data_IF_279611302230
#
_entry.id   IF_279611302230
#
_cell.length_a   1.000
_cell.length_b   1.000
_cell.length_c   1.000
_cell.angle_alpha   90.00
_cell.angle_beta   90.00
_cell.angle_gamma   90.00
#
_symmetry.space_group_name_H-M   'P 1'
#
loop_
_entity.id
_entity.type
_entity.pdbx_description
1 polymer ?
#
# COMPACT_ATOMS: atom_id res chain seq x y z
N UNK A 1 0.81 32.88 -24.74
CA UNK A 1 1.09 31.02 -23.85
C UNK A 1 -0.48 30.48 -24.30
N UNK A 2 -0.79 29.53 -25.40
CA UNK A 2 -1.09 28.59 -24.94
C UNK A 2 -1.17 27.59 -23.91
N UNK A 3 -2.20 27.95 -22.86
CA UNK A 3 -2.80 27.28 -21.70
C UNK A 3 -3.61 25.63 -22.21
N UNK A 4 -3.42 25.00 -22.72
CA UNK A 4 -3.63 23.68 -22.92
C UNK A 4 -4.78 23.39 -21.64
N UNK A 5 -6.09 23.60 -21.83
CA UNK A 5 -7.28 23.52 -20.78
C UNK A 5 -7.55 22.01 -21.48
N UNK A 6 -7.29 21.17 -19.94
CA UNK A 6 -7.32 20.06 -20.63
C UNK A 6 -9.75 19.80 -20.17
N UNK A 7 -10.02 19.39 -20.95
CA UNK A 7 -11.78 19.58 -20.58
C UNK A 7 -12.11 18.50 -19.58
N UNK A 8 -11.45 17.59 -19.69
CA UNK A 8 -12.02 16.62 -18.38
C UNK A 8 -10.74 15.98 -17.86
N UNK A 9 -10.14 15.69 -16.49
CA UNK A 9 -9.17 14.60 -16.05
C UNK A 9 -9.58 13.48 -15.26
N UNK A 10 -9.49 12.54 -15.57
CA UNK A 10 -9.63 11.19 -14.77
C UNK A 10 -8.71 10.27 -13.77
N UNK A 11 -8.78 10.47 -12.35
CA UNK A 11 -7.94 9.81 -12.10
C UNK A 11 -8.45 8.51 -11.51
N UNK A 12 -8.68 7.02 -12.12
CA UNK A 12 -8.41 5.91 -11.22
C UNK A 12 -7.54 5.43 -10.70
N UNK A 13 -8.43 4.56 -9.55
CA UNK A 13 -7.56 4.41 -7.83
C UNK A 13 -6.79 5.20 -7.51
N UNK A 14 -7.17 6.45 -7.68
CA UNK A 14 -6.85 7.48 -6.78
C UNK A 14 -6.58 7.85 -5.64
N UNK A 15 -6.49 6.44 -4.95
CA UNK A 15 -5.50 5.90 -3.65
C UNK A 15 -4.04 6.60 -3.77
N UNK A 16 -4.08 5.91 -4.90
CA UNK A 16 -2.72 6.27 -5.85
C UNK A 16 -1.78 7.55 -5.54
N UNK A 17 -2.94 8.67 -5.58
CA UNK A 17 -2.43 9.86 -5.31
C UNK A 17 -1.96 9.85 -4.01
N UNK A 18 -0.73 9.68 -3.39
CA UNK A 18 -0.71 9.58 -2.17
C UNK A 18 0.33 10.99 -1.77
N UNK A 19 -0.14 11.15 -0.34
CA UNK A 19 0.93 12.25 0.42
C UNK A 19 0.39 11.63 1.86
N UNK A 20 1.70 11.82 2.68
CA UNK A 20 1.93 11.48 3.98
C UNK A 20 2.84 12.54 4.71
N UNK A 21 2.25 12.89 5.79
CA UNK A 21 2.65 13.65 7.00
C UNK A 21 3.23 13.48 8.05
N UNK A 22 4.64 13.78 8.79
CA UNK A 22 5.41 13.19 9.72
C UNK A 22 5.67 14.38 10.43
N UNK A 23 5.36 14.93 11.36
CA UNK A 23 5.63 15.57 12.06
C UNK A 23 5.48 17.04 11.05
N UNK A 24 6.45 18.12 11.13
CA UNK A 24 6.32 19.17 9.84
C UNK A 24 6.77 19.14 8.74
N UNK A 25 7.51 17.84 8.36
CA UNK A 25 7.38 17.40 6.97
C UNK A 25 6.05 16.80 6.27
N UNK A 26 5.70 17.07 4.56
CA UNK A 26 4.86 16.44 4.20
C UNK A 26 6.05 16.10 2.92
N UNK A 27 5.52 14.66 2.62
CA UNK A 27 5.62 14.19 1.37
C UNK A 27 4.46 13.82 0.64
N UNK A 28 4.68 14.16 -1.14
CA UNK A 28 4.23 13.93 -1.91
C UNK A 28 4.60 12.92 -2.89
N UNK A 29 4.05 11.75 -3.32
CA UNK A 29 4.76 10.96 -4.42
C UNK A 29 4.39 11.52 -5.74
N UNK A 30 5.16 11.67 -6.64
CA UNK A 30 5.15 11.90 -7.82
C UNK A 30 3.91 11.97 -8.94
N UNK A 31 3.13 10.90 -8.66
CA UNK A 31 1.55 10.79 -9.10
C UNK A 31 0.62 12.13 -8.42
N UNK A 32 0.75 12.14 -6.94
CA UNK A 32 0.27 13.16 -6.38
C UNK A 32 0.31 14.61 -6.59
N UNK A 33 1.88 14.57 -7.08
CA UNK A 33 2.35 16.65 -7.53
C UNK A 33 2.22 16.70 -9.02
N UNK A 34 1.98 14.91 -10.17
CA UNK A 34 1.74 15.46 -11.16
C UNK A 34 -0.11 15.90 -11.36
N UNK A 35 -1.28 15.54 -10.52
CA UNK A 35 -2.99 15.61 -10.51
C UNK A 35 -2.78 17.36 -9.42
N UNK A 36 -2.01 17.53 -8.65
CA UNK A 36 -1.56 18.77 -8.33
C UNK A 36 -1.31 20.14 -8.94
N UNK A 37 -0.64 19.76 -10.17
CA UNK A 37 -0.23 20.62 -11.24
C UNK A 37 -1.11 20.29 -12.42
N UNK A 38 -1.85 19.50 -12.27
CA UNK A 38 -2.94 19.51 -13.36
C UNK A 38 -4.71 19.80 -12.53
N UNK A 39 -4.31 19.31 -11.42
CA UNK A 39 -6.41 20.00 -10.98
C UNK A 39 -6.59 21.63 -11.57
N UNK A 40 -5.67 22.62 -11.77
CA UNK A 40 -6.51 24.04 -11.79
C UNK A 40 -6.02 24.37 -13.16
N UNK A 41 -5.95 23.20 -14.42
CA UNK A 41 -5.48 23.20 -15.61
C UNK A 41 -6.65 22.56 -16.07
N UNK A 42 -8.11 21.63 -16.02
CA UNK A 42 -8.98 21.26 -16.11
C UNK A 42 -10.39 21.57 -15.74
N UNK A 43 -11.40 21.62 -16.72
CA UNK A 43 -12.66 22.26 -16.62
C UNK A 43 -12.90 21.11 -15.35
N UNK A 44 -13.14 20.01 -15.72
CA UNK A 44 -13.57 18.56 -14.81
C UNK A 44 -12.92 17.72 -13.91
N UNK A 45 -12.51 17.59 -12.99
CA UNK A 45 -11.75 16.58 -11.96
C UNK A 45 -12.42 15.73 -11.31
N UNK A 46 -12.18 14.62 -11.74
CA UNK A 46 -12.74 13.22 -11.13
C UNK A 46 -11.50 12.45 -10.57
N UNK A 47 -12.05 12.00 -9.77
CA UNK A 47 -11.03 10.80 -8.91
C UNK A 47 -12.11 9.92 -8.42
N UNK A 48 -11.71 8.63 -9.07
CA UNK A 48 -12.20 7.37 -8.60
C UNK A 48 -11.55 6.49 -7.19
N UNK A 49 -12.17 5.92 -6.66
CA UNK A 49 -11.55 4.74 -6.14
C UNK A 49 -12.29 4.00 -4.63
N UNK A 50 -12.27 2.69 -5.27
CA UNK A 50 -13.16 1.97 -4.27
C UNK A 50 -12.71 2.51 -2.19
N UNK A 51 -11.39 2.51 -2.31
CA UNK A 51 -10.82 2.27 -0.73
C UNK A 51 -10.16 4.30 -0.59
N UNK A 52 -10.85 5.06 -0.40
CA UNK A 52 -10.05 6.54 -0.49
C UNK A 52 -9.11 6.73 0.32
N UNK A 53 -8.58 6.21 1.07
CA UNK A 53 -7.57 5.95 2.09
C UNK A 53 -7.56 4.27 3.03
N UNK A 54 -6.47 4.17 3.55
CA UNK A 54 -5.81 2.83 4.42
C UNK A 54 -5.90 3.25 5.76
N UNK A 55 -6.73 4.38 6.17
CA UNK A 55 -6.13 4.65 7.62
C UNK A 55 -5.28 6.01 8.29
N UNK A 56 -4.66 6.43 6.64
CA UNK A 56 -3.73 7.59 7.53
C UNK A 56 -5.48 8.98 7.07
N UNK A 57 -5.37 9.71 7.95
CA UNK A 57 -6.21 11.12 7.67
C UNK A 57 -5.65 12.05 7.04
N UNK A 58 -3.89 12.13 6.87
CA UNK A 58 -3.26 13.28 6.24
C UNK A 58 -3.75 12.75 4.70
N UNK A 59 -3.58 11.89 4.61
CA UNK A 59 -3.40 11.27 2.94
C UNK A 59 -5.24 11.40 2.24
N UNK A 60 -5.82 11.31 3.07
CA UNK A 60 -6.83 11.16 3.09
C UNK A 60 -7.90 12.58 2.64
N UNK A 61 -7.52 13.83 3.55
CA UNK A 61 -7.16 15.03 3.34
C UNK A 61 -6.41 15.53 1.97
N UNK A 62 -5.21 15.11 2.02
CA UNK A 62 -4.71 15.70 0.50
C UNK A 62 -4.86 15.57 -0.61
N UNK A 63 -6.22 14.37 -0.57
CA UNK A 63 -6.96 13.93 -1.54
C UNK A 63 -8.06 14.53 -1.90
N UNK A 64 -8.62 15.00 -1.25
CA UNK A 64 -10.17 15.68 -1.16
C UNK A 64 -9.37 16.96 -1.23
N UNK A 65 -8.37 17.78 -1.06
CA UNK A 65 -7.68 18.47 -1.10
C UNK A 65 -7.46 19.23 -2.74
N UNK A 66 -7.08 18.39 -3.53
CA UNK A 66 -7.02 18.66 -4.98
C UNK A 66 -8.47 18.76 -5.57
N UNK A 67 -9.03 18.31 -5.10
CA UNK A 67 -10.99 18.42 -5.31
C UNK A 67 -11.20 20.03 -4.78
N UNK A 68 -11.33 20.26 -3.79
CA UNK A 68 -11.42 21.43 -2.92
C UNK A 68 -10.85 22.22 -1.78
N UNK A 69 -9.31 23.06 -2.12
CA UNK A 69 -8.70 23.31 -1.66
C UNK A 69 -9.16 23.67 0.23
N UNK A 70 -9.95 24.55 0.22
CA UNK A 70 -10.97 25.16 1.17
C UNK A 70 -12.11 24.87 1.98
N UNK A 71 -12.15 23.55 1.51
CA UNK A 71 -13.68 22.89 2.30
C UNK A 71 -12.97 22.44 3.49
N UNK A 72 -12.01 22.02 3.83
CA UNK A 72 -11.39 21.50 5.29
C UNK A 72 -9.92 22.24 5.44
N UNK A 73 -9.70 22.66 6.99
CA UNK A 73 -8.98 23.38 7.65
C UNK A 73 -7.38 22.64 7.42
N UNK A 74 -7.98 21.20 8.24
CA UNK A 74 -6.30 20.07 8.00
C UNK A 74 -7.08 19.00 8.28
N UNK A 75 -6.68 18.09 8.45
CA UNK A 75 -6.31 16.33 8.61
C UNK A 75 -7.83 16.03 9.62
N UNK A 76 -7.86 17.03 10.94
CA UNK A 76 -8.80 16.68 11.89
C UNK A 76 -10.15 17.48 11.98
N UNK A 77 -10.13 18.43 10.89
CA UNK A 77 -11.18 19.19 10.76
C UNK A 77 -12.21 17.84 9.37
N UNK A 78 -11.93 17.36 9.46
CA UNK A 78 -13.03 16.34 8.15
C UNK A 78 -14.49 15.88 8.79
N UNK A 79 -15.36 17.27 8.32
CA UNK A 79 -16.35 17.24 8.30
C UNK A 79 -17.47 16.47 7.57
N UNK A 80 -18.45 15.45 7.45
CA UNK A 80 -18.84 14.27 6.55
C UNK A 80 -20.18 15.12 6.07
N UNK A 81 -20.93 15.99 6.74
CA UNK A 81 -21.85 17.02 5.78
C UNK A 81 -21.28 18.12 4.51
N UNK A 82 -20.24 18.55 4.77
CA UNK A 82 -18.98 19.04 3.67
C UNK A 82 -18.69 17.78 2.94
N UNK A 83 -18.39 16.90 3.26
CA UNK A 83 -17.40 15.84 2.43
C UNK A 83 -18.70 14.95 1.53
N UNK A 84 -19.96 14.93 1.64
CA UNK A 84 -21.05 14.37 0.94
C UNK A 84 -21.66 15.68 0.21
N UNK A 85 -20.73 16.76 -0.14
CA UNK A 85 -21.24 17.89 -1.58
C UNK A 85 -20.29 17.54 -2.30
N UNK A 86 -19.16 16.66 -1.90
CA UNK A 86 -17.82 16.56 -3.09
C UNK A 86 -17.26 15.09 -3.10
N UNK A 87 -18.10 14.18 -2.68
CA UNK A 87 -17.56 12.86 -2.48
C UNK A 87 -19.22 12.42 -2.56
N UNK A 88 -19.53 11.02 -4.05
CA UNK A 88 -20.47 10.23 -3.59
C UNK A 88 -20.20 8.77 -3.67
N UNK A 89 -20.26 7.75 -2.16
CA UNK A 89 -19.79 6.74 -2.04
C UNK A 89 -21.26 6.32 -1.67
N UNK A 90 -21.42 4.66 -2.40
CA UNK A 90 -22.25 4.01 -2.37
C UNK A 90 -21.70 2.28 -2.24
N UNK A 91 -22.16 2.18 -0.95
CA UNK A 91 -22.04 0.46 0.26
C UNK A 91 -22.95 -0.43 -0.87
N UNK A 92 -22.37 -1.64 -0.76
CA UNK A 92 -23.46 -2.90 -1.26
C UNK A 92 -24.18 -3.17 -0.70
N UNK A 93 -24.26 -2.62 1.13
CA UNK A 93 -25.70 -2.66 1.26
C UNK A 93 -26.73 -1.91 0.83
N UNK A 94 -26.52 -1.04 0.19
CA UNK A 94 -27.38 0.12 0.01
C UNK A 94 -27.70 -0.49 -1.25
N UNK A 95 -27.68 -1.52 -2.10
CA UNK A 95 -28.16 -1.54 -3.42
C UNK A 95 -29.15 -2.94 -3.33
N UNK A 96 -30.08 -2.05 -3.86
CA UNK A 96 -31.37 -3.02 -3.84
C UNK A 96 -31.80 -3.45 -5.48
N UNK A 97 -32.44 -4.61 -5.18
CA UNK A 97 -33.42 -4.73 -6.91
C UNK A 97 -34.50 -3.68 -6.79
N UNK A 98 -35.37 -4.16 -7.86
CA UNK A 98 -36.51 -3.13 -8.13
C UNK A 98 -37.84 -3.53 -7.30
N UNK A 99 -37.62 -4.90 -6.27
CA UNK A 99 -38.70 -5.18 -5.48
C UNK A 99 -38.22 -4.94 -3.73
N UNK A 100 -36.86 -4.01 -3.80
CA UNK A 100 -36.60 -3.54 -2.48
C UNK A 100 -35.73 -4.37 -1.79
N UNK A 101 -35.34 -5.89 -2.41
CA UNK A 101 -34.81 -6.70 -1.42
C UNK A 101 -32.65 -6.48 -2.04
N UNK A 102 -31.89 -6.70 -1.17
CA UNK A 102 -30.68 -6.54 -1.31
C UNK A 102 -29.84 -7.55 -2.37
N UNK A 103 -29.42 -6.94 -3.40
CA UNK A 103 -28.44 -7.44 -4.49
C UNK A 103 -27.55 -8.54 -4.12
N UNK A 104 -26.86 -8.41 -2.74
CA UNK A 104 -25.50 -8.70 -2.23
C UNK A 104 -26.29 -9.23 -1.04
N UNK A 105 -26.00 -10.96 -0.72
CA UNK A 105 -25.81 -11.47 0.41
C UNK A 105 -24.79 -11.16 1.45
N UNK A 106 -25.48 -10.96 2.78
CA UNK A 106 -24.89 -11.00 3.99
C UNK A 106 -23.58 -11.26 4.12
N UNK A 107 -22.49 -10.93 4.71
CA UNK A 107 -21.39 -11.61 4.84
C UNK A 107 -20.89 -11.76 6.47
N UNK A 108 -21.38 -13.49 6.70
CA UNK A 108 -20.83 -13.67 8.02
C UNK A 108 -19.16 -14.44 8.05
N UNK A 109 -18.44 -13.66 9.06
CA UNK A 109 -17.09 -13.55 8.89
C UNK A 109 -17.30 -14.07 10.15
N UNK A 110 -16.17 -15.33 10.08
CA UNK A 110 -15.97 -16.45 11.68
C UNK A 110 -13.97 -16.41 11.57
N UNK A 111 -13.72 -15.79 12.90
CA UNK A 111 -12.60 -16.16 13.32
C UNK A 111 -12.30 -17.52 13.41
N UNK A 112 -11.68 -18.52 12.15
CA UNK A 112 -11.02 -19.58 13.23
C UNK A 112 -9.65 -19.38 13.80
N UNK A 113 -9.79 -20.10 15.00
CA UNK A 113 -8.45 -19.86 15.58
C UNK A 113 -7.64 -21.48 15.99
N UNK A 114 -5.97 -21.06 14.91
CA UNK A 114 -5.53 -21.88 14.77
C UNK A 114 -4.01 -22.05 15.84
N UNK A 115 -4.08 -23.22 16.23
CA UNK A 115 -3.06 -23.60 17.41
C UNK A 115 -1.77 -24.24 16.55
N UNK A 116 -0.58 -23.50 16.60
CA UNK A 116 0.75 -23.81 16.33
C UNK A 116 0.83 -25.82 17.02
N UNK A 117 1.70 -26.31 16.37
CA UNK A 117 2.33 -27.30 16.50
C UNK A 117 3.29 -27.39 17.16
N UNK A 118 4.19 -28.07 18.04
CA UNK A 118 5.16 -27.71 18.77
C UNK A 118 6.44 -27.72 17.68
N UNK A 119 6.33 -28.30 16.64
CA UNK A 119 7.20 -28.26 15.40
C UNK A 119 7.12 -27.16 14.91
N UNK A 120 5.89 -26.39 14.46
CA UNK A 120 5.80 -25.18 13.92
C UNK A 120 6.01 -24.28 14.78
N UNK A 121 6.12 -24.36 16.24
CA UNK A 121 6.24 -23.04 16.56
C UNK A 121 8.07 -23.08 16.85
N UNK A 122 8.65 -24.45 17.05
CA UNK A 122 9.97 -24.12 17.17
C UNK A 122 10.55 -23.46 15.47
N UNK A 123 9.77 -23.66 14.55
CA UNK A 123 9.91 -23.41 13.08
C UNK A 123 9.86 -22.35 12.95
N UNK A 124 8.92 -21.57 13.15
CA UNK A 124 8.38 -19.89 13.75
C UNK A 124 9.54 -19.25 14.34
N UNK A 125 9.51 -19.94 15.59
CA UNK A 125 10.83 -18.76 16.31
C UNK A 125 12.17 -19.03 15.74
N UNK A 126 12.33 -20.22 14.78
CA UNK A 126 13.88 -20.37 14.09
C UNK A 126 13.83 -19.10 13.17
N UNK A 127 12.66 -19.31 12.50
CA UNK A 127 12.70 -18.30 11.25
C UNK A 127 12.87 -16.56 11.34
N UNK A 128 12.18 -16.49 12.39
CA UNK A 128 11.72 -15.17 13.55
C UNK A 128 12.91 -14.53 14.02
N UNK A 129 13.92 -15.76 14.48
CA UNK A 129 15.18 -15.48 14.97
C UNK A 129 16.34 -14.99 14.01
N UNK A 130 16.04 -15.67 12.88
CA UNK A 130 16.87 -15.26 11.94
C UNK A 130 16.48 -13.93 11.20
N UNK A 131 15.60 -14.56 10.66
CA UNK A 131 15.13 -12.72 10.05
C UNK A 131 15.36 -11.42 10.78
N UNK A 132 15.22 -11.26 12.06
CA UNK A 132 15.28 -10.47 13.03
C UNK A 132 16.66 -10.11 13.29
N UNK A 133 17.63 -10.82 13.48
CA UNK A 133 19.21 -10.88 13.45
C UNK A 133 19.47 -10.53 12.24
N UNK A 134 19.13 -10.63 10.84
CA UNK A 134 19.69 -10.20 9.69
C UNK A 134 19.26 -8.85 9.41
N UNK A 135 17.56 -8.68 9.90
CA UNK A 135 17.18 -7.35 9.57
C UNK A 135 17.75 -6.15 10.77
N UNK A 136 18.33 -6.22 11.69
CA UNK A 136 18.82 -5.50 12.58
C UNK A 136 20.22 -5.28 11.69
N UNK A 137 20.92 -5.93 11.61
CA UNK A 137 22.43 -5.84 11.12
C UNK A 137 21.85 -5.34 9.49
N UNK A 138 21.21 -5.53 8.78
CA UNK A 138 21.11 -4.37 7.51
C UNK A 138 20.43 -3.33 7.94
N UNK A 139 19.75 -2.90 8.61
CA UNK A 139 19.30 -1.76 9.41
C UNK A 139 20.34 -1.20 9.92
N UNK A 140 21.19 -1.58 10.57
CA UNK A 140 22.66 -0.49 10.83
C UNK A 140 23.51 -0.48 9.83
N UNK A 141 23.29 -1.10 8.80
CA UNK A 141 24.34 -0.70 7.87
C UNK A 141 23.61 0.10 6.61
N UNK A 142 22.37 0.50 7.06
CA UNK A 142 21.28 0.99 5.84
C UNK A 142 20.68 0.42 4.86
N UNK A 143 21.16 -1.03 4.88
CA UNK A 143 20.96 -1.50 3.79
C UNK A 143 19.77 -2.37 3.77
N UNK A 144 18.62 -1.55 3.22
CA UNK A 144 17.18 -1.30 3.10
C UNK A 144 16.72 -2.54 1.83
N UNK A 145 17.89 -3.35 1.33
CA UNK A 145 17.31 -4.43 0.35
C UNK A 145 17.27 -5.44 0.73
N UNK A 146 18.42 -6.03 2.02
CA UNK A 146 18.19 -6.86 3.22
C UNK A 146 17.33 -7.08 3.95
N UNK A 147 16.76 -5.68 4.84
CA UNK A 147 15.94 -5.85 5.46
C UNK A 147 14.41 -6.25 4.84
N UNK A 148 14.28 -5.56 3.57
CA UNK A 148 13.08 -5.92 2.41
C UNK A 148 12.60 -7.57 2.38
N UNK A 149 13.97 -8.09 2.37
CA UNK A 149 13.82 -9.32 1.73
C UNK A 149 13.89 -10.45 2.94
N UNK A 150 14.17 -9.83 4.08
CA UNK A 150 14.06 -10.46 5.55
C UNK A 150 12.53 -10.28 6.22
N UNK A 151 11.88 -8.65 6.04
CA UNK A 151 10.95 -9.09 6.10
C UNK A 151 9.75 -10.09 4.97
N UNK A 152 9.84 -9.89 3.78
CA UNK A 152 8.82 -11.29 2.75
C UNK A 152 9.62 -12.23 3.15
N UNK A 153 10.91 -12.83 3.69
CA UNK A 153 11.23 -14.16 4.21
C UNK A 153 9.55 -14.46 5.84
N UNK A 154 9.47 -13.46 6.40
CA UNK A 154 8.63 -13.36 7.30
C UNK A 154 7.17 -13.71 6.87
N UNK A 155 6.82 -12.75 5.90
CA UNK A 155 5.69 -12.83 5.83
C UNK A 155 5.57 -14.57 4.60
N UNK A 156 6.15 -15.05 4.30
CA UNK A 156 6.03 -16.68 3.40
C UNK A 156 5.89 -17.47 4.47
N UNK A 157 6.78 -17.20 5.82
CA UNK A 157 6.90 -18.07 7.34
C UNK A 157 5.15 -18.09 7.54
N UNK A 158 4.21 -17.69 7.33
CA UNK A 158 2.97 -17.15 7.75
C UNK A 158 1.92 -17.66 6.61
N UNK A 159 2.49 -17.60 5.38
CA UNK A 159 1.49 -18.20 4.03
C UNK A 159 1.60 -19.52 4.19
N UNK A 160 3.03 -20.49 3.87
CA UNK A 160 2.50 -22.02 4.32
C UNK A 160 3.67 -22.33 4.60
N UNK A 161 3.91 -23.61 4.85
CA UNK A 161 5.16 -24.22 5.20
C UNK A 161 6.14 -24.39 4.04
N UNK A 162 5.25 -24.86 3.08
CA UNK A 162 5.67 -25.16 1.61
C UNK A 162 6.77 -23.97 1.08
N UNK A 163 5.79 -22.52 1.48
CA UNK A 163 6.62 -21.51 0.79
C UNK A 163 8.07 -21.39 1.61
N UNK A 164 7.94 -20.76 2.58
CA UNK A 164 9.00 -21.31 3.46
C UNK A 164 10.12 -21.77 3.09
N UNK A 165 10.03 -23.06 3.18
CA UNK A 165 11.03 -24.37 2.98
C UNK A 165 11.26 -24.10 1.59
N UNK A 166 10.70 -23.13 0.17
CA UNK A 166 11.30 -23.30 -0.85
C UNK A 166 12.11 -21.86 -0.80
N UNK A 167 11.80 -20.80 0.22
CA UNK A 167 12.42 -19.54 0.08
C UNK A 167 13.48 -19.34 0.60
N UNK A 168 13.53 -21.04 1.79
CA UNK A 168 14.79 -21.06 2.46
C UNK A 168 16.16 -21.51 1.78
N UNK A 169 15.53 -22.38 0.91
CA UNK A 169 16.19 -23.21 -0.18
C UNK A 169 17.06 -22.91 -1.19
N UNK A 170 16.02 -21.62 -1.66
CA UNK A 170 16.60 -20.67 -2.90
C UNK A 170 17.27 -19.66 -1.93
N UNK A 171 17.55 -19.55 -0.81
CA UNK A 171 18.78 -18.35 -0.07
C UNK A 171 19.77 -19.43 0.16
N UNK A 172 19.44 -20.38 0.78
CA UNK A 172 20.97 -21.31 0.91
C UNK A 172 21.46 -21.30 -0.83
N UNK A 173 21.08 -21.85 -1.40
CA UNK A 173 21.78 -21.44 -2.76
C UNK A 173 22.21 -20.63 -3.67
N UNK A 174 21.56 -19.14 -3.39
CA UNK A 174 22.71 -18.44 -3.44
C UNK A 174 23.40 -17.75 -2.91
N UNK A 175 23.52 -17.99 -1.07
CA UNK A 175 24.67 -17.83 -0.28
C UNK A 175 25.84 -18.90 -0.52
N UNK A 176 25.54 -20.18 -1.43
CA UNK A 176 26.76 -21.35 -1.11
C UNK A 176 27.04 -20.76 -2.94
N UNK A 177 26.45 -20.17 -3.76
CA UNK A 177 27.06 -19.49 -5.16
C UNK A 177 27.68 -18.08 -4.89
N UNK A 178 27.55 -17.58 -4.01
CA UNK A 178 28.40 -15.82 -3.91
C UNK A 178 27.63 -15.16 -4.60
N UNK A 179 26.60 -15.61 -4.95
CA UNK A 179 25.58 -14.65 -5.70
C UNK A 179 25.04 -13.30 -4.62
N UNK A 180 25.76 -11.89 -5.35
CA UNK A 180 25.37 -10.73 -4.92
C UNK A 180 23.78 -10.06 -5.63
N UNK A 181 22.87 -10.08 -5.44
CA UNK A 181 22.27 -9.91 -6.95
C UNK A 181 22.13 -8.18 -5.98
N UNK A 182 22.42 -7.53 -7.82
CA UNK A 182 22.69 -6.05 -7.46
C UNK A 182 21.25 -5.41 -7.65
N UNK A 183 20.57 -4.89 -7.06
CA UNK A 183 19.31 -4.04 -7.05
C UNK A 183 19.64 -3.34 -8.32
N UNK A 184 19.00 -2.94 -9.28
CA UNK A 184 18.59 -1.89 -9.93
C UNK A 184 17.74 -0.51 -9.96
N UNK A 185 18.08 0.82 -10.32
CA UNK A 185 17.76 1.85 -9.65
C UNK A 185 15.98 1.99 -9.41
N UNK A 186 15.63 1.00 -10.70
CA UNK A 186 13.74 0.98 -10.28
C UNK A 186 13.27 0.11 -9.16
N UNK A 187 14.21 -1.05 -8.78
CA UNK A 187 14.08 -1.75 -7.97
C UNK A 187 14.07 -1.01 -6.93
N UNK A 188 15.15 -0.29 -6.73
CA UNK A 188 15.95 0.69 -5.47
C UNK A 188 14.37 1.50 -5.09
N UNK A 189 13.91 1.87 -5.99
CA UNK A 189 12.77 3.26 -5.99
C UNK A 189 11.17 2.37 -5.62
N UNK A 190 11.10 1.52 -5.98
CA UNK A 190 10.16 0.31 -5.77
C UNK A 190 10.34 0.25 -4.47
N UNK A 191 11.25 -0.48 -4.23
CA UNK A 191 11.51 -0.77 -2.56
C UNK A 191 11.61 0.21 -1.34
N UNK A 192 11.87 1.24 -1.94
CA UNK A 192 11.50 2.47 -1.26
C UNK A 192 9.86 2.82 -0.75
N UNK A 193 9.40 2.27 -2.29
CA UNK A 193 7.80 2.93 -1.84
C UNK A 193 6.86 1.82 -1.36
N UNK A 194 7.38 0.50 -1.43
CA UNK A 194 6.83 -0.79 -0.20
C UNK A 194 7.53 -0.50 0.90
N UNK A 195 8.44 0.11 1.51
CA UNK A 195 9.06 0.28 2.95
C UNK A 195 7.87 1.46 3.81
N UNK A 196 7.28 2.49 2.65
CA UNK A 196 5.96 3.19 2.77
C UNK A 196 4.39 2.92 2.92
N UNK A 197 4.15 2.21 2.00
CA UNK A 197 2.81 1.89 1.73
C UNK A 197 3.12 -0.15 0.99
N UNK A 198 3.20 -0.90 2.26
CA UNK A 198 3.54 -2.79 2.00
C UNK A 198 2.48 -3.12 0.34
N UNK A 199 1.18 -2.35 0.15
CA UNK A 199 0.38 -2.40 -1.24
C UNK A 199 0.84 -1.84 -2.32
N UNK A 200 2.04 -0.73 -1.98
CA UNK A 200 2.41 0.06 -3.04
C UNK A 200 2.83 -1.14 -4.43
N UNK A 201 2.96 -2.15 -3.99
CA UNK A 201 3.42 -3.49 -4.70
C UNK A 201 2.49 -4.57 -5.33
N UNK A 202 2.85 -5.11 -6.18
CA UNK A 202 1.83 -6.08 -6.96
C UNK A 202 2.55 -7.25 -6.55
N UNK A 203 1.85 -8.46 -6.47
CA UNK A 203 2.33 -9.67 -6.50
C UNK A 203 3.37 -10.33 -6.99
N UNK A 204 3.52 -9.69 -8.36
CA UNK A 204 4.57 -9.88 -9.04
C UNK A 204 5.92 -9.37 -8.85
N UNK A 205 5.55 -8.19 -8.89
CA UNK A 205 6.76 -6.94 -8.55
C UNK A 205 7.56 -7.91 -6.83
N UNK A 206 6.65 -8.07 -6.07
CA UNK A 206 7.37 -8.85 -4.82
C UNK A 206 8.07 -10.31 -5.14
N UNK A 207 7.73 -10.56 -5.86
CA UNK A 207 8.39 -12.08 -6.60
C UNK A 207 9.57 -11.51 -7.19
N UNK A 208 9.68 -10.39 -8.32
CA UNK A 208 10.97 -9.97 -8.70
C UNK A 208 11.79 -9.58 -7.30
N UNK A 209 11.64 -9.01 -6.39
CA UNK A 209 12.84 -8.64 -5.79
C UNK A 209 12.87 -10.04 -4.66
N UNK A 210 12.82 -11.19 -4.77
CA UNK A 210 12.75 -12.02 -4.32
C UNK A 210 13.69 -13.18 -5.00
N UNK A 211 14.11 -12.92 -6.37
CA UNK A 211 15.12 -13.78 -7.38
C UNK A 211 16.40 -13.01 -6.79
#
# INVERSE_FOLDING_TARGET
MNYCILVSLLFDEAHKLSASKSGNTIKRTQRYRLAEALCNNCESFLLLTGTPHKGDSYAFYAIISLIDPYIFFDEDNIDSIKLNKIMIRRGKDGIKDENGKPVFKGREVMTIPINFTKEETILYNAVTDYVSRIYNIAKSVNNRAVGFAMILLQKRMVSSIAAIRSSLKNRLSNLIKEFVPTLTIEEKTRLKDYIKDPDSLDDWEKERFEK
#
